data_IF_512987647532
#
_entry.id   IF_512987647532
#
_cell.length_a   1.000
_cell.length_b   1.000
_cell.length_c   1.000
_cell.angle_alpha   90.00
_cell.angle_beta   90.00
_cell.angle_gamma   90.00
#
_symmetry.space_group_name_H-M   'P 1'
#
loop_
_entity.id
_entity.type
_entity.pdbx_description
1 polymer ?
#
# COMPACT_ATOMS: atom_id res chain seq x y z
N UNK A 1 16.02 -3.43 -7.41
CA UNK A 1 14.91 -3.17 -6.23
C UNK A 1 15.11 -1.14 -6.19
N UNK A 2 16.18 -1.66 -5.20
CA UNK A 2 15.94 0.13 -4.76
C UNK A 2 16.18 1.55 -5.80
N UNK A 3 17.22 1.11 -6.76
CA UNK A 3 17.10 2.20 -8.70
C UNK A 3 15.49 2.27 -8.74
N UNK A 4 14.76 1.74 -8.73
CA UNK A 4 13.33 1.71 -9.39
C UNK A 4 12.22 2.27 -8.33
N UNK A 5 12.73 2.94 -6.84
CA UNK A 5 11.81 3.43 -5.61
C UNK A 5 11.83 4.68 -6.50
N UNK A 6 10.15 5.11 -6.70
CA UNK A 6 10.28 6.37 -6.79
C UNK A 6 10.59 7.55 -5.95
N UNK A 7 10.68 9.08 -6.84
CA UNK A 7 10.46 10.02 -5.51
C UNK A 7 9.90 10.22 -4.62
N UNK A 8 8.64 9.93 -4.60
CA UNK A 8 8.08 9.70 -3.73
C UNK A 8 7.74 8.49 -2.86
N UNK A 9 8.76 7.65 -2.88
CA UNK A 9 9.14 6.59 -1.98
C UNK A 9 8.53 5.17 -2.39
N UNK A 10 7.40 5.02 -2.85
CA UNK A 10 7.07 3.79 -3.38
C UNK A 10 7.50 3.01 -4.75
N UNK A 11 6.94 2.16 -5.07
CA UNK A 11 7.25 1.62 -6.33
C UNK A 11 6.33 1.44 -7.28
N UNK A 12 6.82 1.27 -9.05
CA UNK A 12 5.97 1.08 -9.74
C UNK A 12 5.01 -0.23 -9.64
N UNK A 13 4.10 -0.87 -10.39
CA UNK A 13 3.93 -2.19 -10.28
C UNK A 13 4.17 -3.19 -11.80
N UNK A 14 4.28 -4.09 -11.89
CA UNK A 14 4.42 -4.98 -13.10
C UNK A 14 6.12 -4.64 -13.66
N UNK A 15 7.06 -4.35 -12.99
CA UNK A 15 8.73 -4.66 -13.39
C UNK A 15 9.37 -5.66 -12.43
N UNK A 16 9.80 -6.44 -13.65
CA UNK A 16 10.98 -7.42 -13.28
C UNK A 16 12.06 -6.59 -13.06
N UNK A 17 12.40 -6.79 -11.50
CA UNK A 17 13.06 -6.19 -10.88
C UNK A 17 14.90 -7.03 -10.99
N UNK A 18 14.63 -8.20 -11.39
CA UNK A 18 16.28 -8.93 -11.13
C UNK A 18 17.04 -8.63 -12.23
N UNK A 19 16.30 -8.91 -13.59
CA UNK A 19 17.19 -8.82 -14.84
C UNK A 19 17.56 -7.52 -14.89
N UNK A 20 17.53 -6.51 -14.24
CA UNK A 20 18.60 -4.83 -14.74
C UNK A 20 18.30 -4.23 -13.54
N UNK A 21 19.01 -3.23 -13.01
CA UNK A 21 19.00 -2.00 -12.05
C UNK A 21 18.02 -1.11 -13.22
N UNK A 22 17.44 -0.18 -13.07
CA UNK A 22 16.66 0.95 -13.35
C UNK A 22 17.41 1.35 -14.16
N UNK A 23 17.15 1.86 -15.74
CA UNK A 23 18.61 2.57 -16.81
C UNK A 23 17.87 3.76 -17.27
N UNK A 24 16.89 4.27 -16.55
CA UNK A 24 15.96 5.88 -17.33
C UNK A 24 15.26 5.75 -17.93
N UNK A 25 14.99 4.20 -18.72
CA UNK A 25 13.93 4.16 -19.70
C UNK A 25 12.45 4.53 -19.01
N UNK A 26 11.45 4.85 -20.19
CA UNK A 26 10.25 5.06 -19.63
C UNK A 26 9.59 3.62 -19.24
N UNK A 27 9.89 3.08 -18.45
CA UNK A 27 9.27 1.97 -18.02
C UNK A 27 7.62 2.43 -17.12
N UNK A 28 7.90 3.31 -16.57
CA UNK A 28 6.33 3.52 -15.94
C UNK A 28 5.45 3.82 -16.96
N UNK A 29 4.68 2.61 -17.84
CA UNK A 29 3.58 3.18 -18.07
C UNK A 29 3.02 4.17 -17.04
N UNK A 30 2.38 5.51 -17.56
CA UNK A 30 1.75 6.54 -16.55
C UNK A 30 0.78 6.20 -15.28
N UNK A 31 1.04 4.93 -14.40
CA UNK A 31 0.77 4.35 -13.41
C UNK A 31 1.43 5.02 -12.36
N UNK A 32 2.41 5.58 -12.11
CA UNK A 32 2.83 6.36 -10.98
C UNK A 32 3.34 5.76 -9.95
N UNK A 33 3.58 5.69 -8.41
CA UNK A 33 3.80 4.93 -7.68
C UNK A 33 2.67 4.14 -6.78
N UNK A 34 2.34 3.22 -6.65
CA UNK A 34 1.53 2.17 -6.17
C UNK A 34 1.67 1.29 -5.43
N UNK A 35 0.32 0.85 -5.16
CA UNK A 35 0.02 -0.66 -3.88
C UNK A 35 -0.24 -1.94 -5.13
N UNK A 36 -1.20 -1.58 -6.10
CA UNK A 36 -1.68 -2.23 -6.89
C UNK A 36 -0.41 -3.40 -7.37
N UNK A 37 -0.83 -4.63 -7.54
CA UNK A 37 -0.55 -5.94 -8.04
C UNK A 37 1.04 -6.23 -6.93
N UNK A 38 0.65 -6.14 -6.00
CA UNK A 38 1.82 -6.44 -5.26
C UNK A 38 2.55 -5.27 -4.62
N UNK A 39 2.77 -4.36 -5.18
CA UNK A 39 3.57 -2.84 -5.15
C UNK A 39 3.95 -2.07 -4.08
N UNK A 40 5.22 -1.81 -4.18
CA UNK A 40 5.63 -1.07 -2.63
C UNK A 40 6.09 -2.14 -1.85
N UNK A 41 4.18 -2.64 -1.02
CA UNK A 41 4.76 -3.57 0.28
C UNK A 41 5.47 -4.74 0.23
N UNK A 42 5.55 -5.40 -0.92
CA UNK A 42 6.35 -6.76 -1.11
C UNK A 42 7.59 -6.51 -1.53
N UNK A 43 7.91 -5.05 -1.96
CA UNK A 43 9.48 -4.45 -1.68
C UNK A 43 10.27 -4.02 -0.56
N UNK A 44 8.92 -3.45 0.72
CA UNK A 44 9.44 -3.14 1.63
C UNK A 44 9.84 -4.46 2.44
N UNK A 45 8.73 -5.47 2.66
CA UNK A 45 9.16 -6.38 3.20
C UNK A 45 10.37 -7.32 3.22
N UNK A 46 10.90 -7.10 1.59
CA UNK A 46 12.14 -7.52 1.57
C UNK A 46 12.92 -6.87 1.91
N UNK A 47 13.27 -5.77 1.75
CA UNK A 47 14.12 -4.70 1.94
C UNK A 47 14.49 -4.90 3.57
N UNK A 48 13.20 -4.64 3.82
CA UNK A 48 13.44 -4.94 5.59
C UNK A 48 13.88 -5.68 6.09
N UNK A 49 13.99 -7.26 5.52
CA UNK A 49 14.30 -8.21 5.79
C UNK A 49 15.67 -8.76 5.50
N UNK A 50 15.79 -7.93 4.24
CA UNK A 50 17.81 -7.58 3.87
C UNK A 50 18.41 -6.77 4.69
N UNK A 51 17.84 -5.95 5.13
CA UNK A 51 18.39 -5.00 6.57
C UNK A 51 18.96 -6.21 7.31
N UNK A 52 17.63 -6.49 7.95
CA UNK A 52 17.65 -7.36 9.38
C UNK A 52 19.13 -8.36 9.22
N UNK A 53 19.45 -8.56 8.28
CA UNK A 53 20.39 -9.53 7.65
C UNK A 53 21.88 -8.94 7.42
N UNK A 54 21.81 -7.98 6.76
CA UNK A 54 23.06 -7.18 5.90
C UNK A 54 23.66 -6.02 7.08
N UNK A 55 23.07 -5.47 7.40
CA UNK A 55 22.47 -4.04 8.13
C UNK A 55 23.12 -3.14 7.15
N UNK A 56 23.00 -3.32 5.93
CA UNK A 56 23.50 -1.83 4.78
C UNK A 56 22.87 -1.04 4.86
N UNK A 57 22.67 -0.05 5.28
CA UNK A 57 21.90 1.33 5.70
C UNK A 57 21.23 1.95 4.14
N UNK A 58 21.88 1.73 2.90
CA UNK A 58 20.90 1.59 1.78
C UNK A 58 19.88 1.41 1.72
N UNK A 59 19.64 0.06 2.53
CA UNK A 59 18.50 -1.10 2.32
C UNK A 59 17.46 -0.29 3.66
N UNK A 60 17.78 0.11 4.48
CA UNK A 60 17.17 1.21 5.95
C UNK A 60 16.49 2.39 5.06
N UNK A 61 17.40 3.22 4.49
CA UNK A 61 16.81 4.40 4.31
C UNK A 61 15.78 4.21 3.12
N UNK A 62 16.39 3.28 1.84
CA UNK A 62 15.12 2.61 1.27
C UNK A 62 13.65 1.87 1.73
N UNK A 63 13.82 1.50 2.74
CA UNK A 63 12.70 1.27 3.26
C UNK A 63 11.98 2.71 4.33
N UNK A 64 12.61 3.27 5.21
CA UNK A 64 11.94 4.19 5.87
C UNK A 64 11.36 5.39 4.30
N UNK A 65 12.12 5.62 3.23
CA UNK A 65 11.03 6.04 2.33
C UNK A 65 10.15 5.74 1.85
N UNK A 66 9.74 4.05 1.80
CA UNK A 66 8.62 3.51 1.59
C UNK A 66 7.22 3.77 2.68
N UNK A 67 8.07 4.01 4.11
CA UNK A 67 7.03 3.25 4.76
C UNK A 67 6.27 5.20 5.39
N UNK A 68 7.25 6.60 4.69
CA UNK A 68 6.60 7.59 4.75
C UNK A 68 5.65 7.53 3.63
N UNK A 69 6.00 6.85 2.47
CA UNK A 69 4.86 7.11 1.46
C UNK A 69 3.86 6.41 1.58
N UNK A 70 3.44 5.33 2.30
CA UNK A 70 2.36 4.78 3.07
C UNK A 70 1.81 5.29 3.90
N UNK A 71 2.40 5.52 4.85
CA UNK A 71 1.82 6.94 6.00
C UNK A 71 0.93 8.24 5.19
N UNK A 72 1.61 8.43 4.36
CA UNK A 72 1.30 9.69 3.90
C UNK A 72 0.14 9.93 2.63
N UNK A 73 0.26 8.60 2.02
CA UNK A 73 -0.89 8.09 1.23
C UNK A 73 -2.06 7.89 1.62
N UNK A 74 -2.31 7.49 3.17
CA UNK A 74 -3.32 6.78 4.50
C UNK A 74 -4.41 8.40 4.41
N UNK A 75 -5.44 8.22 3.79
CA UNK A 75 -6.76 8.95 3.90
C UNK A 75 -6.89 9.20 5.52
N UNK A 76 -7.61 10.35 6.15
CA UNK A 76 -8.18 10.45 7.56
C UNK A 76 -8.55 9.26 8.11
N UNK A 77 -9.29 8.97 7.28
CA UNK A 77 -10.44 8.13 7.45
C UNK A 77 -9.97 6.09 7.12
N UNK A 78 -8.44 6.06 7.70
CA UNK A 78 -8.04 5.03 7.28
C UNK A 78 -7.66 4.15 6.51
N UNK A 79 -8.43 4.94 5.11
CA UNK A 79 -8.01 3.83 3.70
C UNK A 79 -7.01 4.46 2.75
N UNK A 80 -6.56 3.21 1.56
CA UNK A 80 -5.13 3.59 0.90
C UNK A 80 -5.48 4.21 -0.47
N UNK A 81 -5.56 4.85 -1.15
CA UNK A 81 -5.78 4.85 -2.63
C UNK A 81 -4.67 4.25 -3.43
N UNK A 82 -5.18 3.44 -4.43
CA UNK A 82 -4.55 3.09 -5.35
C UNK A 82 -3.08 3.41 -5.70
N UNK A 83 -3.22 4.59 -5.96
CA UNK A 83 -1.67 5.45 -6.44
C UNK A 83 -2.03 6.50 -5.35
N UNK A 84 -0.36 6.81 -5.68
CA UNK A 84 -0.18 8.49 -5.23
C UNK A 84 0.68 8.69 -5.78
N UNK A 85 0.96 10.59 -5.58
CA UNK A 85 -0.21 11.10 -5.81
C UNK A 85 -1.64 11.27 -6.12
N UNK A 86 -2.69 11.31 -5.44
CA UNK A 86 -4.44 11.15 -6.55
C UNK A 86 -3.84 12.60 -7.82
N UNK A 87 -4.76 10.95 -8.61
CA UNK A 87 -4.84 11.25 -10.14
C UNK A 87 -6.38 11.69 -10.85
N UNK A 88 -7.35 12.46 -9.70
CA UNK A 88 -8.78 12.25 -10.22
C UNK A 88 -9.35 11.51 -10.82
N UNK A 89 -9.19 9.75 -10.69
CA UNK A 89 -9.70 9.02 -11.44
C UNK A 89 -9.90 7.56 -10.19
N UNK A 90 -10.29 6.65 -10.61
CA UNK A 90 -10.09 5.38 -9.73
C UNK A 90 -9.33 4.73 -8.65
N UNK A 91 -7.90 5.31 -9.68
CA UNK A 91 -6.97 4.84 -8.83
C UNK A 91 -6.51 5.67 -7.17
N UNK A 92 -7.69 7.10 -6.97
CA UNK A 92 -7.82 7.33 -5.66
C UNK A 92 -8.92 7.16 -4.64
N UNK A 93 -9.58 5.62 -5.16
CA UNK A 93 -10.34 4.99 -4.52
C UNK A 93 -9.84 4.43 -3.43
N UNK A 94 -10.52 4.02 -2.15
CA UNK A 94 -10.09 2.85 -1.10
C UNK A 94 -9.59 1.37 -2.08
N UNK A 95 -9.03 1.07 -1.98
CA UNK A 95 -8.82 0.10 -3.05
C UNK A 95 -8.36 -1.46 -2.27
N UNK A 96 -8.90 -2.37 -2.22
CA UNK A 96 -8.79 -3.93 -2.10
C UNK A 96 -8.61 -4.44 -3.09
N UNK A 97 -8.86 -4.04 -4.17
CA UNK A 97 -8.74 -4.96 -5.45
C UNK A 97 -6.81 -5.28 -5.13
N UNK A 98 -6.84 -6.50 -5.91
CA UNK A 98 -5.18 -7.12 -5.81
C UNK A 98 -4.46 -7.20 -4.70
N UNK A 99 -5.52 -6.69 -3.41
CA UNK A 99 -4.90 -7.59 -2.02
C UNK A 99 -4.28 -5.74 -1.95
N UNK A 100 -4.40 -4.79 -2.37
CA UNK A 100 -3.79 -3.69 -2.55
C UNK A 100 -3.68 -2.99 -0.73
N UNK A 101 -4.96 -2.70 -0.15
CA UNK A 101 -5.01 -2.55 0.52
C UNK A 101 -4.54 -3.45 1.90
N UNK A 102 -5.22 -4.59 1.87
CA UNK A 102 -4.82 -5.85 2.63
C UNK A 102 -3.67 -6.32 2.56
N UNK A 103 -2.37 -5.97 2.02
CA UNK A 103 -1.23 -6.07 1.77
C UNK A 103 -0.34 -5.31 2.60
N UNK A 104 -0.88 -3.78 2.08
CA UNK A 104 -0.51 -2.32 3.44
C UNK A 104 -0.49 -2.91 4.66
N UNK A 105 -1.55 -3.09 5.14
CA UNK A 105 -1.90 -3.65 6.10
C UNK A 105 -1.10 -5.08 6.86
N UNK A 106 -0.66 -6.17 5.74
CA UNK A 106 -0.32 -7.33 6.08
C UNK A 106 1.71 -7.08 6.54
N UNK A 107 2.06 -5.66 5.58
CA UNK A 107 3.33 -4.98 5.97
C UNK A 107 3.05 -4.20 7.30
N UNK A 108 2.60 -3.73 7.33
CA UNK A 108 1.83 -3.10 8.97
C UNK A 108 2.50 -3.82 10.14
N UNK A 109 1.76 -4.95 10.17
CA UNK A 109 1.32 -6.05 11.38
C UNK A 109 2.65 -6.42 11.27
N UNK A 110 3.27 -6.89 10.53
CA UNK A 110 4.87 -7.40 10.54
C UNK A 110 6.00 -6.36 10.75
N UNK A 111 5.69 -5.58 10.81
CA UNK A 111 6.45 -4.56 11.48
C UNK A 111 6.52 -4.19 12.95
N UNK A 112 5.00 -4.40 13.19
CA UNK A 112 4.63 -4.59 14.82
C UNK A 112 5.39 -6.12 15.18
N UNK A 113 5.21 -6.83 14.90
CA UNK A 113 5.12 -8.21 15.27
C UNK A 113 6.11 -8.28 15.40
N UNK A 114 7.25 -8.89 13.93
CA UNK A 114 7.70 -9.73 13.44
C UNK A 114 9.46 -9.23 14.40
N UNK A 115 10.22 -10.71 14.54
CA UNK A 115 11.66 -10.15 15.38
C UNK A 115 12.53 -9.42 13.76
N UNK A 116 12.37 -9.62 12.89
CA UNK A 116 12.51 -9.01 11.26
C UNK A 116 12.76 -7.43 11.17
N UNK A 117 11.70 -7.06 12.00
CA UNK A 117 11.24 -5.53 11.81
C UNK A 117 11.94 -5.37 13.24
N UNK A 118 12.56 -5.61 14.33
CA UNK A 118 12.80 -4.67 15.57
C UNK A 118 13.79 -3.75 15.53
N UNK A 119 13.94 -3.69 14.42
CA UNK A 119 15.62 -2.53 13.92
C UNK A 119 14.54 -1.02 13.61
N UNK A 120 12.90 -1.15 13.08
CA UNK A 120 12.54 0.03 13.12
C UNK A 120 12.54 1.08 14.60
N UNK A 121 12.51 2.00 14.49
CA UNK A 121 12.62 2.49 15.51
C UNK A 121 10.97 2.96 16.24
N UNK A 122 11.06 3.51 17.80
CA UNK A 122 9.80 3.52 18.17
C UNK A 122 8.81 4.61 17.49
N UNK A 123 9.40 5.72 17.50
CA UNK A 123 8.50 6.82 16.60
C UNK A 123 7.83 6.29 15.24
N UNK A 124 8.57 5.63 14.26
CA UNK A 124 7.94 4.96 13.19
C UNK A 124 6.90 3.51 13.60
N UNK A 125 7.07 2.71 15.01
CA UNK A 125 6.55 1.94 15.23
C UNK A 125 5.25 2.53 15.87
N UNK A 126 5.36 3.59 16.57
CA UNK A 126 3.88 4.08 16.77
C UNK A 126 3.32 4.90 15.57
N UNK A 127 3.61 5.79 14.64
CA UNK A 127 2.90 5.78 13.55
C UNK A 127 2.23 4.88 12.82
N UNK A 128 3.01 3.55 12.24
CA UNK A 128 2.43 2.16 12.13
C UNK A 128 1.60 1.58 12.81
N UNK A 129 1.39 1.80 13.91
CA UNK A 129 0.50 0.93 14.97
C UNK A 129 -0.78 2.42 14.75
N UNK A 130 -0.69 3.31 14.91
CA UNK A 130 -1.92 4.55 14.34
C UNK A 130 -2.49 4.07 12.96
N UNK A 131 -1.35 3.66 11.80
CA UNK A 131 -1.90 3.58 10.43
C UNK A 131 -3.15 2.07 10.28
N UNK A 132 -2.30 1.35 10.87
CA UNK A 132 -2.60 0.17 11.01
C UNK A 132 -4.43 0.07 11.63
N UNK A 133 -4.31 0.60 13.01
CA UNK A 133 -5.33 0.53 14.18
C UNK A 133 -6.77 1.39 13.15
N UNK A 134 -6.40 2.45 12.13
CA UNK A 134 -7.50 3.26 11.52
C UNK A 134 -7.61 2.57 9.86
N UNK A 135 -6.68 1.48 9.62
CA UNK A 135 -7.00 1.00 8.49
C UNK A 135 -7.76 -0.07 8.60
N UNK A 136 -7.42 -0.72 9.85
CA UNK A 136 -8.87 -1.85 10.80
C UNK A 136 -10.04 -1.13 10.81
N UNK A 137 -10.36 0.01 11.17
CA UNK A 137 -11.77 0.69 11.63
C UNK A 137 -12.10 1.29 9.95
N UNK A 138 -11.23 1.60 9.03
CA UNK A 138 -11.67 1.93 7.42
C UNK A 138 -12.34 0.26 7.43
N UNK A 139 -11.28 -0.47 7.09
CA UNK A 139 -12.01 -2.08 6.59
C UNK A 139 -13.30 -2.25 7.19
N UNK A 140 -13.56 -2.11 8.69
CA UNK A 140 -15.03 -2.48 9.37
C UNK A 140 -16.04 -1.82 8.20
N UNK A 141 -15.90 -0.15 8.31
CA UNK A 141 -16.92 0.66 7.92
C UNK A 141 -17.16 0.60 6.91
N UNK A 142 -16.13 0.04 5.80
CA UNK A 142 -16.51 0.01 4.35
C UNK A 142 -17.26 -1.52 4.35
N UNK A 143 -17.55 -2.22 5.05
CA UNK A 143 -18.00 -3.80 5.20
C UNK A 143 -19.70 -3.21 4.80
N UNK A 144 -20.06 -3.47 3.64
CA UNK A 144 -21.42 -4.02 3.24
C UNK A 144 -22.86 -3.94 3.95
N UNK A 145 -23.47 -3.79 4.08
CA UNK A 145 -24.48 -4.48 5.21
C UNK A 145 -25.98 -4.64 4.12
N UNK A 146 -26.39 -5.59 4.17
CA UNK A 146 -27.87 -6.60 3.74
C UNK A 146 -28.20 -6.80 4.23
N UNK A 147 -29.67 -5.93 4.16
CA UNK A 147 -30.98 -6.66 4.63
C UNK A 147 -30.45 -6.36 6.75
N UNK A 148 -30.17 -5.82 6.88
CA UNK A 148 -29.13 -5.74 8.41
C UNK A 148 -27.85 -6.43 8.67
N UNK A 149 -27.79 -7.11 7.71
CA UNK A 149 -26.80 -7.85 8.25
C UNK A 149 -25.07 -7.98 7.33
N UNK A 150 -23.94 -7.60 7.73
CA UNK A 150 -23.02 -7.35 7.43
C UNK A 150 -22.61 -8.32 6.64
N UNK A 151 -21.95 -8.28 5.32
CA UNK A 151 -21.83 -9.07 3.91
C UNK A 151 -20.35 -8.72 4.08
N UNK A 152 -19.90 -8.61 2.46
CA UNK A 152 -18.51 -8.38 2.31
C UNK A 152 -18.25 -6.86 1.78
N UNK A 153 -17.10 -7.01 0.89
CA UNK A 153 -16.40 -5.54 0.30
C UNK A 153 -16.96 -5.59 -0.92
N UNK A 154 -16.69 -4.21 -2.05
CA UNK A 154 -16.30 -4.00 -3.26
C UNK A 154 -14.52 -4.14 -3.59
N UNK A 155 -14.22 -3.77 -4.71
CA UNK A 155 -12.82 -3.98 -4.93
C UNK A 155 -12.71 -3.25 -4.70
N UNK A 156 -13.40 -1.60 -4.65
CA UNK A 156 -12.64 -0.23 -4.78
C UNK A 156 -14.35 0.43 -3.44
N UNK A 157 -13.82 1.23 -3.07
CA UNK A 157 -14.84 2.20 -1.94
C UNK A 157 -14.37 4.00 -2.08
N UNK A 158 -15.47 4.51 -2.12
CA UNK A 158 -15.26 6.19 -2.13
C UNK A 158 -14.52 6.65 -0.90
N UNK A 159 -13.65 7.27 -1.18
CA UNK A 159 -12.39 7.65 0.80
C UNK A 159 -13.82 8.51 1.37
N UNK A 160 -15.08 8.80 0.96
CA UNK A 160 -15.33 9.71 1.78
C UNK A 160 -17.12 9.06 2.23
N UNK A 161 -17.77 8.45 1.03
CA UNK A 161 -18.58 7.82 1.20
C UNK A 161 -18.48 6.35 1.82
N UNK A 162 -17.65 5.92 1.65
CA UNK A 162 -17.46 4.50 1.58
C UNK A 162 -18.29 3.19 1.60
N UNK A 163 -19.05 3.75 0.46
CA UNK A 163 -19.35 2.88 -0.57
C UNK A 163 -18.79 2.46 -1.75
N UNK A 164 -18.73 0.92 -2.14
CA UNK A 164 -18.37 0.25 -3.58
C UNK A 164 -18.45 1.45 -4.24
N UNK A 165 -17.62 1.61 -5.39
CA UNK A 165 -17.37 2.11 -6.35
C UNK A 165 -17.01 0.89 -7.43
N UNK A 166 -17.15 1.52 -9.18
CA UNK A 166 -17.07 0.75 -10.22
C UNK A 166 -15.13 1.34 -10.39
N UNK A 167 -14.32 0.67 -11.27
CA UNK A 167 -13.18 1.40 -11.72
C UNK A 167 -13.25 1.10 -12.75
N UNK A 168 -12.47 -0.18 -13.54
CA UNK A 168 -12.42 0.07 -15.00
C UNK A 168 -13.86 0.03 -15.86
N UNK A 169 -14.14 0.13 -17.06
CA UNK A 169 -15.44 0.22 -17.33
C UNK A 169 -16.26 -1.47 -17.51
N UNK A 170 -15.53 -2.28 -17.13
CA UNK A 170 -15.37 -3.88 -16.98
C UNK A 170 -15.66 -4.21 -15.80
N UNK A 171 -15.69 -2.65 -14.31
CA UNK A 171 -15.50 -3.47 -13.11
C UNK A 171 -17.06 -2.47 -12.62
N UNK A 172 -17.77 -2.81 -12.91
CA UNK A 172 -18.96 -1.93 -12.15
C UNK A 172 -18.99 -2.26 -10.62
N UNK A 173 -19.46 -1.72 -9.93
CA UNK A 173 -19.20 -1.51 -8.80
C UNK A 173 -20.57 -2.79 -7.90
N UNK A 174 -19.72 -3.56 -7.45
CA UNK A 174 -19.96 -5.12 -7.08
C UNK A 174 -19.34 -5.58 -5.75
N UNK A 175 -19.83 -6.77 -5.36
CA UNK A 175 -19.47 -7.09 -4.29
C UNK A 175 -18.52 -8.32 -4.59
N UNK A 176 -17.55 -8.93 -3.59
CA UNK A 176 -16.61 -9.36 -4.06
C UNK A 176 -16.15 -10.28 -2.93
#
# INVERSE_FOLDING_TARGET
MISYQSKFGGWPKNMDMTSHGYQGEKFTKNWGTTIDNGATYTQMDFLGRVYHATKKERFKKSFIRGLDFLLKAQYDNGGWPQRYPPAGDYGDYITFNDDAMTGVMRLMRSILEKPEFAWVDAEYRRKVKRAYEKGLECILDCQVIIEGRRAVWGQQHDPKTLEPRSARAYEPAALC
#
